data_IF_004122142213
#
_entry.id   IF_004122142213
#
_cell.length_a   1.000
_cell.length_b   1.000
_cell.length_c   1.000
_cell.angle_alpha   90.00
_cell.angle_beta   90.00
_cell.angle_gamma   90.00
#
_symmetry.space_group_name_H-M   'P 1'
#
loop_
_entity.id
_entity.type
_entity.pdbx_description
1 polymer ?
#
# COMPACT_ATOMS: atom_id res chain seq x y z
N UNK A 1 -8.88 -13.04 5.82
CA UNK A 1 -9.08 -11.73 5.87
C UNK A 1 -7.57 -10.86 5.71
N UNK A 2 -7.53 -10.15 4.99
CA UNK A 2 -6.37 -9.28 4.74
C UNK A 2 -6.27 -8.05 5.65
N UNK A 3 -5.00 -7.95 6.50
CA UNK A 3 -4.96 -6.50 7.19
C UNK A 3 -4.53 -5.68 6.53
N UNK A 4 -4.40 -4.29 6.64
CA UNK A 4 -3.80 -3.12 6.38
C UNK A 4 -2.02 -3.44 6.20
N UNK A 5 -1.00 -4.26 7.34
CA UNK A 5 -0.11 -4.05 7.33
C UNK A 5 0.09 -4.95 5.84
N UNK A 6 -0.50 -6.54 6.08
CA UNK A 6 -0.30 -7.36 4.52
C UNK A 6 -0.19 -6.73 3.34
N UNK A 7 -1.32 -5.84 3.06
CA UNK A 7 -1.38 -4.65 2.10
C UNK A 7 -0.05 -3.61 1.80
N UNK A 8 0.08 -3.63 2.92
CA UNK A 8 1.40 -2.43 2.68
C UNK A 8 2.61 -3.11 2.47
N UNK A 9 2.75 -4.37 2.86
CA UNK A 9 4.39 -4.82 2.63
C UNK A 9 3.66 -5.32 1.02
N UNK A 10 3.03 -5.88 0.47
CA UNK A 10 2.60 -6.13 -0.84
C UNK A 10 2.98 -4.79 -1.67
N UNK A 11 2.21 -3.58 -1.02
CA UNK A 11 2.75 -2.45 -1.82
C UNK A 11 3.72 -2.19 -1.78
N UNK A 12 4.42 -2.41 -0.96
CA UNK A 12 6.23 -1.90 -0.95
C UNK A 12 7.10 -2.65 -1.66
N UNK A 13 6.62 -4.11 -1.47
CA UNK A 13 7.32 -4.73 -2.49
C UNK A 13 7.03 -4.60 -3.93
N UNK A 14 5.92 -4.24 -4.58
CA UNK A 14 5.63 -3.92 -6.05
C UNK A 14 6.14 -2.57 -5.90
N UNK A 15 6.56 -1.81 -5.26
CA UNK A 15 7.20 -0.43 -5.52
C UNK A 15 8.79 -0.78 -5.86
N UNK A 16 9.11 -1.75 -5.36
CA UNK A 16 10.46 -1.91 -5.22
C UNK A 16 10.58 -3.13 -6.72
N UNK A 17 10.01 -3.66 -7.71
CA UNK A 17 9.65 -3.91 -8.53
C UNK A 17 9.25 -3.21 -9.72
N UNK A 18 8.64 -2.32 -9.53
CA UNK A 18 7.83 -1.10 -10.36
C UNK A 18 9.44 -0.34 -10.85
N UNK A 19 9.90 -0.20 -9.94
CA UNK A 19 11.86 0.13 -10.10
C UNK A 19 12.71 -0.02 -11.04
N UNK A 20 12.69 -1.65 -10.61
CA UNK A 20 13.55 -2.27 -11.11
C UNK A 20 12.85 -2.78 -12.61
N UNK A 21 12.25 -2.62 -12.83
CA UNK A 21 11.32 -1.98 -14.06
C UNK A 21 11.08 -0.80 -14.79
N UNK A 22 12.01 0.42 -14.40
CA UNK A 22 11.62 1.23 -14.62
C UNK A 22 10.26 2.00 -15.35
N UNK A 23 8.98 0.96 -14.65
CA UNK A 23 7.91 1.04 -14.49
C UNK A 23 7.20 2.52 -14.09
N UNK A 24 7.45 4.24 -14.19
CA UNK A 24 7.18 4.93 -13.57
C UNK A 24 5.96 5.38 -13.16
N UNK A 25 4.44 5.10 -14.76
CA UNK A 25 3.57 5.50 -13.99
C UNK A 25 2.85 4.12 -13.07
N UNK A 26 3.15 3.19 -12.56
CA UNK A 26 2.92 2.18 -12.11
C UNK A 26 3.32 2.37 -10.69
N UNK A 27 4.61 2.93 -10.52
CA UNK A 27 5.07 3.37 -9.27
C UNK A 27 4.50 4.48 -8.51
N UNK A 28 4.39 5.37 -9.48
CA UNK A 28 3.46 6.91 -8.88
C UNK A 28 1.94 6.14 -8.33
N UNK A 29 1.24 5.32 -9.29
CA UNK A 29 0.39 4.64 -8.57
C UNK A 29 0.51 4.34 -6.92
N UNK A 30 1.00 3.25 -7.09
CA UNK A 30 1.99 2.45 -6.05
C UNK A 30 2.06 3.45 -4.88
N UNK A 31 2.66 4.42 -5.03
CA UNK A 31 3.27 5.26 -4.16
C UNK A 31 1.69 5.79 -3.13
N UNK A 32 0.99 6.48 -4.17
CA UNK A 32 -0.06 6.84 -3.90
C UNK A 32 -1.33 5.59 -2.95
N UNK A 33 -1.03 4.95 -3.48
CA UNK A 33 -1.91 3.79 -2.85
C UNK A 33 -1.46 3.66 -0.87
N UNK A 34 -0.13 3.54 -1.11
CA UNK A 34 0.76 3.48 -0.03
C UNK A 34 0.54 4.24 1.20
N UNK A 35 0.70 5.24 0.57
CA UNK A 35 0.46 6.79 1.24
C UNK A 35 -1.14 6.91 2.30
N UNK A 36 -2.10 6.36 1.22
CA UNK A 36 -3.55 6.34 1.71
C UNK A 36 -3.32 5.06 2.86
N UNK A 37 -3.07 4.59 2.64
CA UNK A 37 -3.12 3.12 3.51
C UNK A 37 -2.24 3.84 4.43
N UNK A 38 -1.10 4.40 4.91
CA UNK A 38 -0.89 4.79 5.91
C UNK A 38 -1.17 5.83 6.95
N UNK A 39 -2.06 6.69 5.67
CA UNK A 39 -2.90 7.39 6.68
C UNK A 39 -3.93 6.83 7.19
N UNK A 40 -4.58 6.01 6.47
CA UNK A 40 -5.95 5.30 7.10
C UNK A 40 -5.01 4.76 8.46
N UNK A 41 -3.54 3.97 8.55
CA UNK A 41 -3.48 3.45 9.58
C UNK A 41 -2.92 4.35 10.61
N UNK A 42 -3.02 5.21 10.58
CA UNK A 42 -2.10 6.62 11.17
C UNK A 42 -3.54 7.45 12.27
N UNK A 43 -4.83 7.41 11.59
CA UNK A 43 -6.26 7.60 11.61
C UNK A 43 -6.87 6.96 12.33
N UNK A 44 -6.39 5.79 12.03
CA UNK A 44 -7.35 4.38 12.89
C UNK A 44 -6.36 3.36 13.36
N UNK A 45 -5.76 3.57 14.49
CA UNK A 45 -4.69 2.82 14.91
C UNK A 45 -5.56 1.58 15.60
N UNK A 46 -6.04 1.71 15.91
CA UNK A 46 -6.96 0.24 16.71
C UNK A 46 -7.66 -0.31 14.98
N UNK A 47 -7.93 -0.03 14.11
CA UNK A 47 -8.62 -0.70 13.35
C UNK A 47 -7.73 -1.50 11.88
N UNK A 48 -7.35 -2.34 12.32
CA UNK A 48 -6.52 -2.92 11.08
C UNK A 48 -6.81 -3.84 9.85
N UNK A 49 -8.37 -3.53 9.83
CA UNK A 49 -8.96 -3.70 8.38
C UNK A 49 -8.44 -2.98 7.57
N UNK A 50 -8.15 -3.32 6.35
CA UNK A 50 -7.87 -2.72 5.06
C UNK A 50 -9.31 -2.49 4.45
N UNK A 51 -9.17 -1.27 4.37
CA UNK A 51 -10.06 -0.63 3.86
C UNK A 51 -10.34 -0.77 2.19
N UNK A 52 -9.45 -1.20 1.46
CA UNK A 52 -9.36 -1.74 0.06
C UNK A 52 -9.78 -3.09 -0.40
N UNK A 53 -9.46 -4.11 1.16
CA UNK A 53 -10.36 -5.63 1.06
C UNK A 53 -11.39 -5.69 1.33
N UNK A 54 -12.41 -6.85 0.81
CA UNK A 54 -13.63 -6.93 0.61
C UNK A 54 -13.29 -8.30 1.10
#
# INVERSE_FOLDING_TARGET
MKTIDEHIQKDESEIQQAKAQGNESKLHHLEDELNSLKEYKEHHPEDKHDPNAL
#
